data_IF_916935745781
#
_entry.id   IF_916935745781
#
_cell.length_a   1.000
_cell.length_b   1.000
_cell.length_c   1.000
_cell.angle_alpha   90.00
_cell.angle_beta   90.00
_cell.angle_gamma   90.00
#
_symmetry.space_group_name_H-M   'P 1'
#
loop_
_entity.id
_entity.type
_entity.pdbx_description
1 polymer ?
#
# COMPACT_ATOMS: atom_id res chain seq x y z
N UNK A 1 30.49 -18.11 -14.35
CA UNK A 1 29.99 -16.51 -13.78
C UNK A 1 28.11 -16.82 -13.02
N UNK A 2 28.31 -16.54 -11.57
CA UNK A 2 27.10 -17.06 -10.87
C UNK A 2 26.29 -16.39 -11.18
N UNK A 3 24.66 -16.52 -12.35
CA UNK A 3 23.84 -15.51 -12.54
C UNK A 3 22.99 -15.48 -10.32
N UNK A 4 22.78 -14.50 -9.77
CA UNK A 4 22.27 -14.46 -8.83
C UNK A 4 21.01 -13.37 -8.84
N UNK A 5 19.66 -13.84 -8.87
CA UNK A 5 18.63 -13.08 -8.80
C UNK A 5 18.00 -12.48 -7.51
N UNK A 6 18.29 -11.38 -7.23
CA UNK A 6 18.22 -10.71 -6.09
C UNK A 6 16.41 -10.66 -5.91
N UNK A 7 15.43 -10.87 -5.33
CA UNK A 7 14.28 -10.75 -5.21
C UNK A 7 14.05 -9.91 -3.77
N UNK A 8 13.61 -8.69 -3.17
CA UNK A 8 13.62 -8.19 -3.16
C UNK A 8 11.91 -8.28 -2.32
N UNK A 9 11.52 -9.18 -1.04
CA UNK A 9 10.49 -9.44 -0.68
C UNK A 9 9.73 -8.25 -0.63
N UNK A 10 8.24 -7.86 -0.69
CA UNK A 10 7.15 -7.21 0.45
C UNK A 10 7.04 -7.40 1.62
N UNK A 11 6.78 -5.85 2.60
CA UNK A 11 6.79 -6.35 3.95
C UNK A 11 5.08 -5.94 3.95
N UNK A 12 4.79 -7.24 5.64
CA UNK A 12 3.35 -7.07 5.38
C UNK A 12 2.95 -6.14 6.20
N UNK A 13 1.30 -5.43 5.24
CA UNK A 13 0.72 -4.37 6.21
C UNK A 13 -0.20 -4.91 7.78
N UNK A 14 -0.13 -6.11 7.33
CA UNK A 14 -0.62 -6.80 8.95
C UNK A 14 0.28 -7.00 9.93
N UNK A 15 1.20 -6.97 9.74
CA UNK A 15 2.57 -7.18 10.96
C UNK A 15 2.82 -6.04 11.16
N UNK A 16 3.43 -4.71 10.29
CA UNK A 16 3.21 -3.67 10.46
C UNK A 16 1.80 -2.97 11.72
N UNK A 17 0.66 -2.75 11.31
CA UNK A 17 -0.18 -2.38 11.81
C UNK A 17 -0.01 -3.14 13.28
N UNK A 18 -0.22 -4.43 13.38
CA UNK A 18 0.29 -5.23 14.30
C UNK A 18 0.57 -4.32 15.74
N UNK A 19 1.68 -4.54 15.14
CA UNK A 19 3.07 -3.54 15.99
C UNK A 19 3.36 -2.70 16.07
N UNK A 20 2.35 -1.71 15.43
CA UNK A 20 2.27 -0.43 15.63
C UNK A 20 0.91 0.06 16.86
N UNK A 21 0.18 -1.23 16.46
CA UNK A 21 -0.89 -0.95 17.77
C UNK A 21 -0.51 -1.62 19.19
N UNK A 22 0.56 -2.51 19.24
CA UNK A 22 0.79 -3.21 20.61
C UNK A 22 2.37 -1.90 20.65
N UNK A 23 2.45 -1.55 20.43
CA UNK A 23 3.81 -0.96 21.07
C UNK A 23 3.68 0.87 20.16
N UNK A 24 3.03 0.96 19.59
CA UNK A 24 3.07 2.53 19.48
C UNK A 24 3.84 3.23 18.25
N UNK A 25 4.83 4.30 18.59
CA UNK A 25 5.28 4.50 17.87
C UNK A 25 6.87 3.86 17.61
N UNK A 26 7.00 2.88 18.72
CA UNK A 26 7.93 1.68 18.31
C UNK A 26 7.66 1.14 17.51
N UNK A 27 6.47 0.41 17.23
CA UNK A 27 5.91 -0.42 16.19
C UNK A 27 6.61 0.23 15.21
N UNK A 28 6.26 1.44 15.10
CA UNK A 28 6.43 2.04 13.45
C UNK A 28 7.96 2.03 13.12
N UNK A 29 9.02 1.90 14.13
CA UNK A 29 10.22 1.04 13.36
C UNK A 29 10.53 0.23 12.13
N UNK A 30 9.38 -0.37 12.14
CA UNK A 30 9.15 -1.97 11.46
C UNK A 30 8.83 -1.59 9.82
N UNK A 31 8.27 -0.50 9.82
CA UNK A 31 7.43 0.08 8.37
C UNK A 31 8.61 1.08 8.17
N UNK A 32 8.79 2.19 8.71
CA UNK A 32 10.00 2.84 8.74
C UNK A 32 10.67 3.64 10.09
N UNK A 33 12.21 3.70 9.32
CA UNK A 33 13.02 4.41 11.04
C UNK A 33 12.60 5.53 11.18
N UNK A 34 12.60 6.73 9.82
CA UNK A 34 12.19 8.00 9.75
C UNK A 34 11.37 8.39 10.67
N UNK A 35 10.13 7.43 10.29
CA UNK A 35 8.68 8.10 10.92
C UNK A 35 8.90 7.58 12.37
N UNK A 36 9.73 6.68 12.82
CA UNK A 36 9.38 6.16 14.18
C UNK A 36 10.13 6.72 14.67
N UNK A 37 11.66 7.67 14.31
CA UNK A 37 12.17 8.28 14.66
C UNK A 37 11.30 9.52 15.53
N UNK A 38 10.57 10.06 14.48
CA UNK A 38 9.99 11.75 13.91
C UNK A 38 8.68 11.34 15.36
N UNK A 39 8.45 10.58 15.40
CA UNK A 39 7.08 10.28 16.12
C UNK A 39 7.32 10.05 17.29
N UNK A 40 8.24 9.46 17.87
CA UNK A 40 8.84 8.97 19.22
C UNK A 40 9.66 10.56 19.53
N UNK A 41 10.30 10.96 18.96
CA UNK A 41 10.85 12.35 19.50
C UNK A 41 9.90 13.32 19.48
N UNK A 42 9.09 13.77 18.91
CA UNK A 42 8.59 15.04 18.38
C UNK A 42 7.59 15.10 19.94
N UNK A 43 6.73 13.76 20.63
CA UNK A 43 6.17 13.89 21.66
C UNK A 43 6.50 14.54 22.81
N UNK A 44 7.93 13.64 22.94
CA UNK A 44 9.14 14.29 24.17
C UNK A 44 8.61 15.51 24.96
N UNK A 45 8.59 16.81 24.31
CA UNK A 45 8.22 18.29 25.65
C UNK A 45 6.55 18.37 25.45
N UNK A 46 5.88 17.79 24.97
CA UNK A 46 4.50 17.77 25.72
C UNK A 46 3.92 16.38 26.90
N UNK A 47 5.05 15.35 26.35
CA UNK A 47 4.87 14.75 27.36
C UNK A 47 5.50 14.89 28.87
N UNK A 48 6.55 15.14 28.63
CA UNK A 48 7.62 15.97 29.62
C UNK A 48 7.03 16.81 30.24
N UNK A 49 6.29 18.32 29.86
CA UNK A 49 5.77 19.30 30.53
C UNK A 49 4.45 19.01 30.86
N UNK A 50 3.50 17.51 30.16
CA UNK A 50 2.20 17.21 31.18
C UNK A 50 2.66 16.18 32.33
N UNK A 51 3.65 15.37 32.52
CA UNK A 51 4.33 14.54 33.38
C UNK A 51 5.29 15.44 34.39
N UNK A 52 5.76 16.73 34.06
CA UNK A 52 6.00 17.92 35.55
C UNK A 52 5.03 18.03 35.85
N UNK A 53 3.55 18.81 35.34
CA UNK A 53 2.82 18.88 35.71
C UNK A 53 2.22 17.71 36.56
N UNK A 54 2.42 16.49 36.67
CA UNK A 54 2.01 15.36 37.99
C UNK A 54 2.45 15.38 39.04
N UNK A 55 3.98 16.32 39.49
CA UNK A 55 4.67 16.19 40.34
C UNK A 55 4.16 17.45 41.36
N UNK A 56 3.18 17.94 40.54
CA UNK A 56 3.09 19.65 41.76
C UNK A 56 2.02 18.93 42.66
N UNK A 57 1.90 19.72 43.81
CA UNK A 57 0.67 19.97 45.01
C UNK A 57 -0.40 20.05 44.68
N UNK A 58 -0.73 21.02 43.20
CA UNK A 58 -2.23 21.86 42.98
C UNK A 58 -2.97 20.28 42.18
N UNK A 59 -4.08 19.74 42.95
CA UNK A 59 -4.85 18.93 42.92
C UNK A 59 -5.43 18.88 41.23
N UNK A 60 -5.89 20.24 41.06
CA UNK A 60 -6.12 20.65 39.61
C UNK A 60 -4.87 20.52 38.58
N UNK A 61 -4.33 21.15 38.55
CA UNK A 61 -3.51 21.04 37.37
C UNK A 61 -2.85 19.26 36.96
N UNK A 62 -3.40 18.55 38.62
CA UNK A 62 -2.66 16.96 38.37
C UNK A 62 -4.09 16.17 37.67
N UNK A 63 -4.73 16.66 37.91
CA UNK A 63 -6.05 16.39 37.01
C UNK A 63 -6.25 16.26 35.73
N UNK A 64 -5.59 17.90 35.23
CA UNK A 64 -5.72 18.33 33.58
C UNK A 64 -4.39 17.85 32.90
N UNK A 65 -3.30 17.71 33.59
CA UNK A 65 -2.11 17.18 33.14
C UNK A 65 -2.85 15.46 32.88
N UNK A 66 -3.13 14.53 33.65
CA UNK A 66 -3.49 13.50 33.37
C UNK A 66 -4.76 13.07 32.27
N UNK A 67 -5.52 14.01 32.42
CA UNK A 67 -6.95 13.78 31.65
C UNK A 67 -5.98 14.58 29.99
N UNK A 68 -4.77 15.52 29.67
CA UNK A 68 -3.96 15.76 28.28
C UNK A 68 -3.62 14.49 27.97
N UNK A 69 -2.95 13.99 28.95
CA UNK A 69 -1.78 12.89 28.54
C UNK A 69 -2.52 11.61 28.38
N UNK A 70 -3.77 11.31 28.66
CA UNK A 70 -4.31 10.37 28.29
C UNK A 70 -5.37 10.70 26.43
N UNK A 71 -5.27 11.55 26.54
CA UNK A 71 -6.17 11.99 25.11
C UNK A 71 -5.32 12.05 24.35
N UNK A 72 -3.83 12.47 24.27
CA UNK A 72 -2.95 12.48 23.51
C UNK A 72 -1.92 11.69 22.90
N UNK A 73 -2.02 10.62 23.95
CA UNK A 73 -1.70 9.21 24.01
C UNK A 73 -2.87 8.48 22.93
N UNK A 74 -3.96 8.24 23.26
CA UNK A 74 -4.88 7.75 22.57
C UNK A 74 -4.90 8.39 20.69
N UNK A 75 -5.23 9.41 20.94
CA UNK A 75 -5.01 10.21 19.65
C UNK A 75 -3.35 10.02 18.72
N UNK A 76 -2.45 9.91 19.48
CA UNK A 76 -1.42 9.84 18.72
C UNK A 76 -1.26 8.46 18.52
N UNK A 77 -1.71 7.50 19.33
CA UNK A 77 -1.48 6.26 18.74
C UNK A 77 -1.99 5.92 17.33
N UNK A 78 -3.43 6.41 17.31
CA UNK A 78 -4.38 6.06 16.02
C UNK A 78 -3.16 6.89 14.98
N UNK A 79 -2.92 8.01 15.12
CA UNK A 79 -1.38 8.76 13.88
C UNK A 79 -0.98 7.72 13.88
N UNK A 80 0.28 7.06 14.46
CA UNK A 80 0.65 5.95 14.04
C UNK A 80 0.10 4.81 13.28
N UNK A 81 -0.89 4.27 13.98
CA UNK A 81 -1.11 3.19 13.01
C UNK A 81 -1.86 3.54 11.61
N UNK A 82 -2.17 4.49 11.52
CA UNK A 82 -2.37 4.92 9.76
C UNK A 82 -0.93 5.61 8.78
N UNK A 83 -0.29 5.76 9.94
CA UNK A 83 1.27 6.19 9.19
C UNK A 83 1.74 4.80 8.60
N UNK A 84 1.76 4.31 9.92
CA UNK A 84 2.50 2.64 9.23
C UNK A 84 1.80 1.86 8.31
N UNK A 85 0.62 1.80 8.05
CA UNK A 85 0.03 1.17 7.15
C UNK A 85 0.76 2.21 5.57
N UNK A 86 0.35 3.07 5.56
CA UNK A 86 1.02 4.36 4.79
C UNK A 86 2.62 3.76 3.72
N UNK A 87 3.41 3.77 5.51
CA UNK A 87 4.44 3.56 5.29
C UNK A 87 4.75 1.90 4.27
N UNK A 88 4.23 1.09 5.07
CA UNK A 88 4.39 -0.37 4.38
C UNK A 88 4.10 -0.07 2.86
N UNK A 89 2.51 0.52 2.62
CA UNK A 89 2.43 0.31 1.00
C UNK A 89 3.29 1.24 0.32
N UNK A 90 3.96 2.26 0.75
CA UNK A 90 4.55 3.00 -0.05
C UNK A 90 6.28 2.47 -0.29
N UNK A 91 6.40 1.31 0.38
CA UNK A 91 7.71 0.54 0.35
C UNK A 91 7.40 -0.63 -0.32
N UNK A 92 6.23 -1.45 -0.88
CA UNK A 92 5.93 -2.22 -1.52
C UNK A 92 5.46 -1.76 -3.58
N UNK A 93 5.11 -0.57 -2.82
CA UNK A 93 5.21 0.21 -4.18
C UNK A 93 6.52 0.65 -4.59
N UNK A 94 7.34 0.80 -4.18
CA UNK A 94 8.71 1.10 -4.37
C UNK A 94 9.33 -0.30 -5.21
N UNK A 95 9.16 -1.17 -4.69
CA UNK A 95 9.38 -2.51 -4.77
C UNK A 95 8.97 -2.63 -5.85
N UNK A 96 7.65 -2.36 -6.37
CA UNK A 96 6.77 -3.00 -7.51
C UNK A 96 7.45 -2.51 -8.86
N UNK A 97 7.38 -0.88 -8.43
CA UNK A 97 8.10 -0.29 -9.29
C UNK A 97 9.31 -0.41 -9.84
N UNK A 98 10.16 -1.03 -8.92
CA UNK A 98 11.64 -1.50 -8.99
C UNK A 98 11.77 -2.53 -10.16
N UNK A 99 10.76 -3.27 -9.46
CA UNK A 99 10.87 -4.89 -10.30
C UNK A 99 10.17 -4.64 -11.86
N UNK A 100 9.09 -3.71 -11.88
CA UNK A 100 8.72 -3.23 -12.94
C UNK A 100 9.94 -2.91 -14.23
N UNK A 101 10.19 -1.85 -13.76
CA UNK A 101 11.59 -1.05 -14.50
C UNK A 101 12.39 -2.27 -15.10
N UNK A 102 13.19 -3.46 -13.92
CA UNK A 102 13.99 -4.31 -14.31
C UNK A 102 13.38 -4.93 -15.04
N UNK A 103 12.26 -5.16 -15.17
CA UNK A 103 11.90 -6.30 -16.25
C UNK A 103 11.30 -5.53 -18.29
N UNK A 104 11.33 -4.37 -18.02
CA UNK A 104 11.36 -3.28 -18.95
C UNK A 104 13.04 -3.29 -19.49
N UNK A 105 13.92 -2.90 -19.19
CA UNK A 105 15.53 -2.93 -20.06
C UNK A 105 15.97 -4.34 -20.01
N UNK A 106 15.76 -5.83 -19.40
CA UNK A 106 16.09 -7.11 -20.25
C UNK A 106 15.13 -7.29 -21.31
N UNK A 107 15.39 -7.13 -22.50
CA UNK A 107 15.04 -7.85 -23.93
C UNK A 107 14.85 -9.29 -23.40
N UNK A 108 13.78 -9.30 -23.39
CA UNK A 108 13.60 -10.76 -23.52
C UNK A 108 13.74 -11.66 -24.87
N UNK A 109 14.64 -12.00 -24.89
CA UNK A 109 15.04 -13.60 -25.91
C UNK A 109 14.04 -14.60 -25.79
N UNK A 110 12.82 -14.39 -27.00
CA UNK A 110 11.81 -15.70 -26.54
C UNK A 110 12.03 -17.17 -26.70
N UNK A 111 13.54 -17.14 -26.98
CA UNK A 111 13.90 -18.46 -27.24
C UNK A 111 14.03 -19.62 -25.84
N UNK A 112 13.83 -18.47 -24.81
CA UNK A 112 14.70 -19.65 -23.41
C UNK A 112 13.91 -19.22 -22.31
N UNK A 113 12.29 -19.31 -22.69
CA UNK A 113 11.61 -18.93 -21.28
C UNK A 113 10.70 -20.28 -21.20
N UNK A 114 10.73 -21.09 -20.16
CA UNK A 114 9.47 -22.37 -19.86
C UNK A 114 8.43 -21.58 -19.69
N UNK A 115 7.45 -21.78 -20.40
CA UNK A 115 5.91 -21.87 -20.94
C UNK A 115 4.83 -21.19 -19.36
N UNK A 116 5.67 -21.81 -18.20
CA UNK A 116 4.97 -21.23 -16.84
C UNK A 116 4.99 -19.43 -16.40
N UNK A 117 6.60 -19.40 -17.36
CA UNK A 117 6.93 -17.67 -16.84
C UNK A 117 5.96 -16.80 -17.99
N UNK A 118 5.68 -16.98 -19.29
CA UNK A 118 5.16 -16.56 -19.86
C UNK A 118 3.92 -16.52 -19.50
N UNK A 119 2.83 -17.34 -19.27
CA UNK A 119 1.81 -17.58 -18.88
C UNK A 119 1.63 -16.37 -17.60
N UNK A 120 2.31 -16.40 -16.29
CA UNK A 120 2.08 -15.44 -15.36
C UNK A 120 2.42 -14.28 -15.75
N UNK A 121 3.50 -14.12 -16.79
CA UNK A 121 3.44 -12.27 -17.65
C UNK A 121 2.14 -11.68 -17.95
N UNK A 122 1.53 -12.61 -18.63
CA UNK A 122 0.58 -12.37 -19.50
C UNK A 122 -0.91 -12.02 -18.33
N UNK A 123 -0.89 -12.46 -17.53
CA UNK A 123 -1.58 -12.05 -16.67
C UNK A 123 -1.41 -11.12 -15.83
N UNK A 124 -0.59 -10.46 -15.63
CA UNK A 124 0.23 -9.68 -14.99
C UNK A 124 0.04 -8.43 -16.01
N UNK A 125 0.41 -8.60 -17.02
CA UNK A 125 0.15 -7.21 -18.19
C UNK A 125 -1.31 -6.94 -18.64
N UNK A 126 -2.37 -7.96 -18.17
CA UNK A 126 -3.59 -7.74 -18.31
C UNK A 126 -4.15 -7.54 -17.30
N UNK A 127 -3.37 -7.74 -16.15
CA UNK A 127 -4.06 -6.86 -15.36
C UNK A 127 -3.64 -5.18 -14.79
N UNK A 128 -2.52 -5.14 -15.40
CA UNK A 128 -2.16 -3.98 -15.67
C UNK A 128 -2.70 -2.78 -16.69
N UNK A 129 -3.35 -3.51 -17.77
CA UNK A 129 -4.21 -2.43 -18.34
C UNK A 129 -5.64 -2.20 -18.38
N UNK A 130 -5.76 -3.00 -17.06
CA UNK A 130 -7.64 -2.69 -17.13
C UNK A 130 -7.18 -1.59 -15.84
N UNK A 131 -6.48 -1.46 -15.20
CA UNK A 131 -6.00 -0.45 -13.85
C UNK A 131 -5.46 0.78 -14.18
N UNK A 132 -5.14 0.97 -15.62
CA UNK A 132 -4.59 2.78 -16.15
C UNK A 132 -5.38 2.93 -17.29
N UNK A 133 -6.47 2.95 -17.33
CA UNK A 133 -7.37 3.81 -18.57
C UNK A 133 -8.25 4.72 -18.07
N UNK A 134 -8.17 5.95 -18.16
CA UNK A 134 -8.83 7.31 -17.72
C UNK A 134 -10.11 7.01 -18.52
N UNK A 135 -11.38 7.09 -17.83
CA UNK A 135 -12.65 6.78 -18.34
C UNK A 135 -12.82 8.59 -19.42
N UNK A 136 -12.72 8.41 -20.55
CA UNK A 136 -12.75 9.52 -21.13
C UNK A 136 -13.58 9.49 -22.62
N UNK A 137 -14.55 9.41 -23.09
CA UNK A 137 -15.89 9.47 -23.81
C UNK A 137 -15.81 7.92 -24.79
N UNK A 138 -16.52 7.33 -24.69
CA UNK A 138 -16.85 6.21 -25.93
C UNK A 138 -18.38 6.57 -25.75
N UNK A 139 -18.51 7.91 -26.59
CA UNK A 139 -19.86 8.35 -27.53
C UNK A 139 -20.16 6.72 -28.40
N UNK A 140 -22.05 6.31 -27.82
CA UNK A 140 -22.90 5.94 -28.75
C UNK A 140 -22.69 4.82 -30.07
N UNK A 141 -21.47 4.09 -29.96
CA UNK A 141 -21.32 2.99 -30.99
C UNK A 141 -21.50 1.65 -30.52
N UNK A 142 -21.20 1.63 -29.29
CA UNK A 142 -21.32 0.11 -28.63
C UNK A 142 -22.73 -0.68 -28.91
N UNK A 143 -23.13 -1.57 -29.32
CA UNK A 143 -24.40 -2.42 -29.87
C UNK A 143 -24.70 -3.42 -28.54
N UNK A 144 -26.12 -3.16 -28.25
CA UNK A 144 -25.92 -3.62 -27.15
C UNK A 144 -25.65 -5.38 -27.04
N UNK A 145 -25.19 -5.42 -25.34
CA UNK A 145 -24.59 -6.72 -25.32
C UNK A 145 -25.80 -8.31 -25.72
N UNK A 146 -26.88 -7.49 -25.88
CA UNK A 146 -27.93 -8.95 -26.02
C UNK A 146 -27.93 -9.08 -27.67
N UNK A 147 -27.89 -8.14 -28.57
CA UNK A 147 -27.84 -8.06 -29.74
C UNK A 147 -26.28 -8.79 -30.29
N UNK A 148 -25.53 -8.25 -29.77
CA UNK A 148 -24.02 -9.03 -30.39
C UNK A 148 -23.39 -10.65 -29.76
N UNK A 149 -24.03 -10.80 -28.81
CA UNK A 149 -24.25 -12.14 -28.78
C UNK A 149 -24.91 -13.06 -29.38
N UNK A 150 -26.42 -12.66 -29.70
CA UNK A 150 -27.29 -13.30 -30.78
C UNK A 150 -26.61 -13.37 -32.13
N UNK A 151 -25.48 -12.12 -32.02
CA UNK A 151 -25.00 -12.29 -33.63
C UNK A 151 -24.02 -13.26 -33.53
N UNK A 152 -23.31 -13.36 -32.25
CA UNK A 152 -21.81 -14.32 -32.18
C UNK A 152 -22.25 -14.85 -31.21
N UNK A 153 -23.35 -16.45 -31.35
CA UNK A 153 -23.39 -17.48 -30.83
C UNK A 153 -21.84 -18.54 -30.42
N UNK A 154 -20.40 -18.21 -30.79
CA UNK A 154 -19.94 -19.02 -29.87
C UNK A 154 -18.54 -18.12 -29.45
N UNK A 155 -19.41 -17.13 -29.24
CA UNK A 155 -18.62 -15.55 -28.54
C UNK A 155 -19.23 -15.45 -27.13
N UNK A 156 -18.34 -15.59 -26.19
CA UNK A 156 -18.64 -15.35 -24.63
C UNK A 156 -18.70 -13.74 -24.22
N UNK A 157 -19.34 -13.67 -23.43
CA UNK A 157 -20.04 -12.04 -22.94
C UNK A 157 -18.57 -11.10 -22.23
N UNK A 158 -17.50 -12.12 -22.35
CA UNK A 158 -15.83 -11.73 -22.06
C UNK A 158 -15.22 -11.49 -23.50
N UNK A 159 -15.77 -11.69 -24.48
CA UNK A 159 -15.61 -11.45 -25.84
C UNK A 159 -15.95 -10.15 -26.14
N UNK A 160 -17.07 -10.13 -25.95
CA UNK A 160 -18.18 -8.67 -26.14
C UNK A 160 -17.01 -7.53 -25.16
N UNK A 161 -16.41 -7.43 -23.78
CA UNK A 161 -15.70 -6.81 -23.42
C UNK A 161 -14.83 -6.43 -23.69
N UNK A 162 -13.90 -7.75 -24.13
CA UNK A 162 -12.50 -7.04 -24.76
C UNK A 162 -12.93 -6.92 -26.44
N UNK A 163 -13.97 -6.60 -26.98
CA UNK A 163 -14.36 -6.05 -28.40
C UNK A 163 -14.73 -4.38 -28.09
N UNK A 164 -15.01 -3.84 -27.09
CA UNK A 164 -15.76 -3.12 -27.18
C UNK A 164 -15.60 -1.78 -26.35
N UNK A 165 -14.98 -2.58 -24.99
CA UNK A 165 -13.96 -2.04 -23.56
C UNK A 165 -12.84 -1.43 -24.17
N UNK A 166 -12.43 -0.37 -24.45
CA UNK A 166 -11.33 0.37 -24.93
C UNK A 166 -11.52 1.45 -23.88
#
# INVERSE_FOLDING_TARGET
MQNYHVVKSTKSVGIGILLTLLLGPIGLFYSTVWGGIIMTCGPILVVGISVLGLFTDIEIIQAVGLVTLLTYFLFWWLICIIWSAIAVKQYNKKIMNQSNYNISYYPVNPTTESPSYLENRTKQLAFRDSNQLPLKNLNNDVPNIQDWLKANPNKGVNDYYIKFRK
#
